data_IF_970259280618
#
_entry.id   IF_970259280618
#
_cell.length_a   1.000
_cell.length_b   1.000
_cell.length_c   1.000
_cell.angle_alpha   90.00
_cell.angle_beta   90.00
_cell.angle_gamma   90.00
#
_symmetry.space_group_name_H-M   'P 1'
#
loop_
_entity.id
_entity.type
_entity.pdbx_description
1 polymer ?
#
# COMPACT_ATOMS: atom_id res chain seq x y z
N UNK A 1 52.42 9.60 8.08
CA UNK A 1 52.28 9.35 6.44
C UNK A 1 50.81 9.72 6.09
N UNK A 2 50.34 10.58 5.24
CA UNK A 2 49.00 11.17 5.07
C UNK A 2 48.35 10.67 3.83
N UNK A 3 47.66 11.05 3.35
CA UNK A 3 46.60 10.24 1.98
C UNK A 3 47.56 11.19 0.67
N UNK A 4 47.71 11.90 0.79
CA UNK A 4 48.92 12.52 0.01
C UNK A 4 50.00 11.87 -0.50
N UNK A 5 50.57 10.83 0.05
CA UNK A 5 51.30 9.98 0.22
C UNK A 5 51.08 8.48 -1.26
N UNK A 6 49.96 8.05 -0.59
CA UNK A 6 49.16 7.15 -1.31
C UNK A 6 49.28 7.06 -2.31
N UNK A 7 47.87 8.21 -2.42
CA UNK A 7 48.05 8.58 -4.00
C UNK A 7 49.01 9.37 -5.10
N UNK A 8 50.27 9.91 -4.74
CA UNK A 8 51.00 9.93 -5.45
C UNK A 8 52.15 7.98 -5.75
N UNK A 9 52.05 7.69 -4.88
CA UNK A 9 52.56 6.09 -4.51
C UNK A 9 52.23 5.02 -5.81
N UNK A 10 50.59 5.47 -5.79
CA UNK A 10 49.91 4.11 -6.24
C UNK A 10 49.29 4.18 -7.95
N UNK A 11 49.65 5.58 -8.73
CA UNK A 11 48.97 5.92 -9.60
C UNK A 11 47.62 6.08 -10.28
N UNK A 12 46.80 5.38 -9.21
CA UNK A 12 45.77 4.53 -9.58
C UNK A 12 44.54 5.95 -8.37
N UNK A 13 43.09 6.09 -9.04
CA UNK A 13 42.65 7.54 -8.61
C UNK A 13 42.71 6.38 -7.34
N UNK A 14 42.71 7.04 -6.22
CA UNK A 14 42.70 6.49 -4.82
C UNK A 14 41.14 6.93 -4.15
N UNK A 15 39.85 5.88 -3.99
CA UNK A 15 38.72 6.00 -3.52
C UNK A 15 38.53 5.41 -2.12
N UNK A 16 38.32 6.34 -1.28
CA UNK A 16 38.37 6.07 0.17
C UNK A 16 37.02 4.85 -0.03
N UNK A 17 37.30 3.65 0.82
CA UNK A 17 36.78 1.96 0.63
C UNK A 17 35.27 2.20 0.87
N UNK A 18 35.14 3.38 2.04
CA UNK A 18 33.70 3.53 2.56
C UNK A 18 32.72 4.50 1.83
N UNK A 19 33.33 5.29 0.58
CA UNK A 19 32.41 5.95 -0.22
C UNK A 19 31.85 4.90 -1.49
N UNK A 20 32.58 4.25 -1.53
CA UNK A 20 32.17 2.56 -2.12
C UNK A 20 30.66 1.72 -2.03
N UNK A 21 30.43 2.19 -0.26
CA UNK A 21 29.45 2.17 0.42
C UNK A 21 28.55 2.94 -0.23
N UNK A 22 28.59 3.98 -0.29
CA UNK A 22 27.41 4.85 -0.84
C UNK A 22 26.95 5.13 -2.20
N UNK A 23 27.84 4.19 -2.73
CA UNK A 23 27.29 3.59 -4.52
C UNK A 23 26.56 2.61 -3.90
N UNK A 24 26.32 1.42 -3.06
CA UNK A 24 25.47 0.48 -2.83
C UNK A 24 24.01 0.93 -2.16
N UNK A 25 23.83 1.93 -1.87
CA UNK A 25 22.71 2.43 -1.63
C UNK A 25 21.89 3.14 -2.52
N UNK A 26 22.43 3.44 -3.67
CA UNK A 26 21.95 4.11 -5.06
C UNK A 26 20.89 3.12 -5.32
N UNK A 27 21.63 1.95 -5.59
CA UNK A 27 20.82 0.84 -5.92
C UNK A 27 19.92 -0.33 -5.29
N UNK A 28 19.02 -0.54 -5.13
CA UNK A 28 18.24 -1.38 -4.43
C UNK A 28 18.80 -2.48 -4.46
N UNK A 29 19.18 -3.70 -3.90
CA UNK A 29 19.60 -4.79 -3.85
C UNK A 29 18.50 -5.88 -3.28
N UNK A 30 18.81 -7.48 -3.49
CA UNK A 30 17.91 -8.48 -3.11
C UNK A 30 17.29 -8.44 -1.49
N UNK A 31 18.98 -7.69 -0.53
CA UNK A 31 17.90 -7.59 0.98
C UNK A 31 17.35 -6.20 0.81
N UNK A 32 17.09 -5.39 -0.11
CA UNK A 32 16.41 -4.31 0.32
C UNK A 32 14.79 -5.02 0.27
N UNK A 33 14.23 -4.70 1.34
CA UNK A 33 12.91 -5.30 1.84
C UNK A 33 12.10 -4.53 0.54
N UNK A 34 11.45 -4.49 -0.20
CA UNK A 34 10.13 -4.34 -1.03
C UNK A 34 9.31 -4.46 -0.14
N UNK A 35 8.60 -3.31 -0.26
CA UNK A 35 7.09 -3.41 0.87
C UNK A 35 6.19 -3.95 -0.72
N UNK A 36 6.66 -4.69 -1.24
CA UNK A 36 5.09 -5.51 -2.61
C UNK A 36 3.97 -5.39 -1.71
N UNK A 37 3.77 -4.46 -0.63
CA UNK A 37 2.22 -4.51 -0.43
C UNK A 37 2.11 -3.16 -0.49
N UNK A 38 1.24 -3.00 -2.08
CA UNK A 38 0.16 -2.08 -2.37
C UNK A 38 -0.89 -2.60 -1.26
N UNK A 39 -0.81 -2.28 -0.51
CA UNK A 39 -2.08 -3.25 0.49
C UNK A 39 -3.32 -2.45 0.09
N UNK A 40 -4.66 -2.92 -0.37
CA UNK A 40 -5.22 -2.54 -1.32
C UNK A 40 -6.28 -2.46 0.01
N UNK A 41 -5.67 -2.09 0.78
CA UNK A 41 -6.73 -2.00 2.42
C UNK A 41 -7.13 0.19 1.80
N UNK A 42 -8.26 -0.18 1.93
CA UNK A 42 -9.36 1.23 1.91
C UNK A 42 -9.81 1.37 3.00
N UNK A 43 -9.82 2.93 3.29
CA UNK A 43 -10.72 3.19 4.35
C UNK A 43 -12.21 3.71 4.07
N UNK A 44 -13.39 2.86 4.27
CA UNK A 44 -14.63 3.17 4.00
C UNK A 44 -15.28 3.58 5.54
N UNK A 45 -16.23 4.74 4.62
CA UNK A 45 -16.91 5.81 6.11
C UNK A 45 -17.94 4.52 6.01
N UNK A 46 -18.42 4.22 7.32
CA UNK A 46 -19.58 3.58 7.59
C UNK A 46 -20.76 4.25 7.48
N UNK A 47 -21.91 3.76 6.77
CA UNK A 47 -23.09 4.23 6.94
C UNK A 47 -23.77 4.28 8.18
N UNK A 48 -23.84 2.89 9.16
CA UNK A 48 -24.49 2.92 10.47
C UNK A 48 -23.13 2.07 11.48
N UNK A 49 -23.22 3.06 12.47
CA UNK A 49 -22.13 2.37 13.74
C UNK A 49 -22.65 0.87 14.36
N UNK A 50 -21.49 0.24 13.93
CA UNK A 50 -22.03 -1.09 14.36
C UNK A 50 -22.15 -2.09 12.80
N UNK A 51 -22.27 -1.27 11.32
CA UNK A 51 -23.19 -2.17 10.53
C UNK A 51 -21.35 -3.19 9.76
N UNK A 52 -20.96 -3.11 10.30
CA UNK A 52 -19.86 -4.05 9.85
C UNK A 52 -19.07 -4.49 10.93
N UNK A 53 -18.29 -6.08 11.20
CA UNK A 53 -18.25 -7.33 11.53
C UNK A 53 -16.44 -7.57 10.61
N UNK A 54 -15.46 -7.14 11.84
CA UNK A 54 -13.62 -7.73 11.66
C UNK A 54 -14.12 -9.30 11.06
N UNK A 55 -13.72 -9.71 10.01
CA UNK A 55 -13.34 -11.01 9.29
C UNK A 55 -14.53 -10.93 8.25
N UNK A 56 -15.58 -10.07 8.45
CA UNK A 56 -16.77 -9.98 7.54
C UNK A 56 -16.47 -10.01 5.88
N UNK A 57 -16.73 -10.84 5.20
CA UNK A 57 -16.99 -11.29 3.97
C UNK A 57 -17.72 -10.07 2.96
N UNK A 58 -17.14 -9.13 2.47
CA UNK A 58 -18.17 -7.76 1.86
C UNK A 58 -17.70 -7.30 0.38
N UNK A 59 -18.83 -7.39 -0.21
CA UNK A 59 -18.89 -7.00 -1.91
C UNK A 59 -18.06 -5.10 -1.98
N UNK A 60 -17.24 -5.18 -2.85
CA UNK A 60 -16.94 -3.50 -3.09
C UNK A 60 -17.20 -3.13 -4.53
N UNK A 61 -18.47 -2.69 -5.00
CA UNK A 61 -18.79 -2.29 -6.10
C UNK A 61 -18.56 -0.91 -6.62
N UNK A 62 -18.38 -0.64 -7.94
CA UNK A 62 -18.00 0.61 -8.39
C UNK A 62 -19.57 1.31 -8.25
N UNK A 63 -19.79 2.65 -8.51
CA UNK A 63 -20.90 3.48 -8.42
C UNK A 63 -20.64 4.89 -8.75
N UNK A 64 -20.11 5.21 -9.89
CA UNK A 64 -19.51 6.44 -10.72
C UNK A 64 -18.42 6.57 -10.06
N UNK A 65 -17.61 7.68 -9.22
CA UNK A 65 -16.33 8.12 -8.65
C UNK A 65 -16.38 7.45 -7.41
N UNK A 66 -17.64 6.95 -6.93
CA UNK A 66 -17.04 6.17 -5.79
C UNK A 66 -17.11 4.55 -5.49
N UNK A 67 -16.99 4.36 -4.54
CA UNK A 67 -16.99 2.49 -4.16
C UNK A 67 -17.72 2.67 -3.05
N UNK A 68 -19.33 1.16 -3.12
CA UNK A 68 -19.70 1.25 -2.48
C UNK A 68 -19.17 -0.03 -1.84
N UNK A 69 -19.45 -0.29 -0.33
CA UNK A 69 -19.45 -1.55 0.10
C UNK A 69 -20.79 -2.26 0.66
N UNK A 70 -21.15 -3.51 0.19
CA UNK A 70 -22.13 -3.96 0.72
C UNK A 70 -21.92 -5.22 1.40
N UNK A 71 -22.43 -5.58 2.42
CA UNK A 71 -22.92 -7.28 3.46
C UNK A 71 -24.46 -7.94 2.91
N UNK A 72 -24.17 -8.57 1.64
CA UNK A 72 -25.40 -9.44 0.93
C UNK A 72 -25.84 -8.17 0.35
N UNK A 73 -27.18 -7.67 0.56
CA UNK A 73 -28.14 -6.68 0.40
C UNK A 73 -28.07 -5.25 0.34
N UNK A 74 -27.72 -5.60 1.91
CA UNK A 74 -27.19 -4.06 2.56
C UNK A 74 -26.09 -2.94 1.98
N UNK A 75 -26.53 -2.14 2.22
CA UNK A 75 -24.98 -1.00 2.04
C UNK A 75 -25.00 -0.53 3.26
N UNK A 76 -23.71 -0.63 3.78
CA UNK A 76 -22.74 -0.96 5.09
C UNK A 76 -22.02 0.23 5.12
N UNK A 77 -21.11 0.77 3.98
CA UNK A 77 -20.30 1.66 3.63
C UNK A 77 -20.20 2.43 2.43
N UNK A 78 -19.63 3.51 2.41
CA UNK A 78 -18.78 4.11 0.90
C UNK A 78 -17.31 4.64 1.13
N UNK A 79 -17.02 4.71 0.28
CA UNK A 79 -15.01 4.78 0.16
C UNK A 79 -15.56 5.73 -0.75
N UNK A 80 -14.80 7.12 -0.58
CA UNK A 80 -14.91 8.45 -1.50
C UNK A 80 -13.16 8.21 -1.72
N UNK A 81 -13.35 8.69 -3.02
CA UNK A 81 -11.58 8.90 -3.55
C UNK A 81 -10.58 7.74 -3.50
N UNK A 82 -11.37 6.56 -4.01
CA UNK A 82 -10.41 5.27 -3.83
C UNK A 82 -9.18 5.53 -5.11
N UNK A 83 -7.94 5.30 -4.51
CA UNK A 83 -7.01 5.13 -5.33
C UNK A 83 -7.54 4.31 -7.06
N UNK A 84 -6.24 4.84 -7.76
CA UNK A 84 -7.31 4.49 -8.94
C UNK A 84 -5.89 3.23 -9.31
N UNK A 85 -5.48 2.62 -8.89
CA UNK A 85 -5.07 0.75 -8.70
C UNK A 85 -6.05 0.12 -8.65
N UNK A 86 -6.65 0.75 -7.32
CA UNK A 86 -7.75 -0.14 -6.79
C UNK A 86 -9.18 -0.24 -7.65
N UNK A 87 -9.12 0.90 -8.17
CA UNK A 87 -10.39 1.30 -9.52
C UNK A 87 -10.28 0.42 -10.05
N UNK A 88 -9.32 0.23 -11.14
CA UNK A 88 -8.72 -0.61 -12.01
C UNK A 88 -9.03 -2.28 -11.51
N UNK A 89 -8.30 -2.67 -10.18
CA UNK A 89 -8.68 -3.87 -10.06
C UNK A 89 -9.66 -4.48 -9.68
N UNK A 90 -11.16 -3.19 -9.25
CA UNK A 90 -12.36 -3.73 -8.89
C UNK A 90 -13.44 -3.47 -10.26
N UNK A 91 -12.94 -2.51 -11.37
CA UNK A 91 -12.86 -2.61 -12.91
C UNK A 91 -12.87 -3.81 -13.57
N UNK A 92 -11.54 -4.17 -13.53
CA UNK A 92 -11.19 -5.56 -14.21
C UNK A 92 -12.05 -6.92 -13.94
N UNK A 93 -12.75 -6.39 -12.88
CA UNK A 93 -13.63 -7.84 -12.09
C UNK A 93 -15.09 -7.32 -12.48
N UNK A 94 -15.52 -6.69 -13.49
CA UNK A 94 -16.55 -6.56 -13.94
C UNK A 94 -17.19 -5.36 -12.98
N UNK A 95 -16.84 -4.17 -12.34
CA UNK A 95 -17.06 -3.06 -11.28
C UNK A 95 -17.87 -3.96 -10.01
N UNK A 96 -17.27 -5.01 -9.53
CA UNK A 96 -17.33 -5.52 -8.34
C UNK A 96 -16.28 -6.49 -7.87
N UNK A 97 -16.07 -6.16 -7.24
CA UNK A 97 -14.78 -7.37 -6.11
C UNK A 97 -15.01 -7.79 -4.21
N UNK A 98 -15.01 -9.13 -4.39
CA UNK A 98 -14.84 -9.35 -3.10
C UNK A 98 -13.92 -8.65 -2.48
N UNK A 99 -14.22 -8.60 -0.88
CA UNK A 99 -13.35 -7.50 -0.15
C UNK A 99 -13.05 -8.36 1.59
N UNK A 100 -12.59 -8.26 2.03
CA UNK A 100 -12.56 -8.31 3.43
C UNK A 100 -12.50 -7.52 4.40
N UNK A 101 -13.35 -7.04 5.59
CA UNK A 101 -13.08 -5.89 6.61
C UNK A 101 -11.82 -6.26 7.87
N UNK A 102 -11.00 -5.74 7.59
CA UNK A 102 -9.40 -6.28 8.21
C UNK A 102 -9.75 -5.85 10.00
N UNK A 103 -10.26 -4.10 9.54
CA UNK A 103 -10.38 -3.57 10.67
C UNK A 103 -11.51 -3.05 10.54
N UNK A 104 -12.15 -2.30 12.18
CA UNK A 104 -12.70 -1.29 12.55
C UNK A 104 -12.33 -0.11 13.26
N UNK A 105 -12.69 1.15 12.97
CA UNK A 105 -12.25 2.45 13.60
C UNK A 105 -12.58 2.03 14.92
N UNK A 106 -12.06 2.69 16.29
CA UNK A 106 -12.42 3.06 17.25
C UNK A 106 -13.75 3.27 17.72
N UNK A 107 -13.93 4.01 16.95
CA UNK A 107 -15.46 5.51 16.80
C UNK A 107 -16.61 4.35 16.75
N UNK A 108 -16.34 3.28 15.65
CA UNK A 108 -17.51 2.63 14.42
C UNK A 108 -17.90 3.39 13.25
N UNK A 109 -17.44 4.79 13.13
CA UNK A 109 -17.65 5.45 11.88
C UNK A 109 -16.87 4.89 10.70
N UNK A 110 -15.73 4.24 11.00
CA UNK A 110 -14.46 3.64 9.55
C UNK A 110 -14.06 2.20 9.91
N UNK A 111 -13.94 1.89 9.02
CA UNK A 111 -13.36 0.18 8.26
C UNK A 111 -12.69 0.15 7.39
N UNK A 112 -11.52 -0.21 7.93
CA UNK A 112 -10.23 -0.80 6.97
C UNK A 112 -10.69 -2.12 5.92
N UNK A 113 -10.60 -2.26 4.41
CA UNK A 113 -11.26 -2.98 4.08
C UNK A 113 -10.28 -3.31 2.78
N UNK A 114 -9.94 -4.77 2.80
CA UNK A 114 -8.72 -5.29 2.43
C UNK A 114 -10.01 -5.76 0.98
N UNK A 115 -9.53 -5.77 -0.54
CA UNK A 115 -9.26 -6.35 -1.56
C UNK A 115 -9.27 -7.80 -1.65
N UNK A 116 -9.45 -8.80 -1.84
CA UNK A 116 -9.31 -10.22 -2.38
C UNK A 116 -8.48 -10.13 -3.61
#
# INVERSE_FOLDING_TARGET
MGIEFIRNASGKPYTKRWARGIDRIKAPTLMDVSISEESRTLTAKLIAKGAASRGTTVLVQSKGSDLVVFDGLRQIASIADAPPSVRAAVDARQGMAPAVVERIGILGATAEIKLK
#
